data_IF_258843461390
#
_entry.id   IF_258843461390
#
_cell.length_a   1.000
_cell.length_b   1.000
_cell.length_c   1.000
_cell.angle_alpha   90.00
_cell.angle_beta   90.00
_cell.angle_gamma   90.00
#
_symmetry.space_group_name_H-M   'P 1'
#
loop_
_entity.id
_entity.type
_entity.pdbx_description
1 polymer ?
#
# COMPACT_ATOMS: atom_id res chain seq x y z
N UNK A 1 13.08 -19.98 -19.09
CA UNK A 1 12.79 -20.36 -17.71
C UNK A 1 11.39 -20.99 -17.72
N UNK A 2 10.82 -22.07 -16.98
CA UNK A 2 9.71 -22.62 -16.75
C UNK A 2 9.07 -22.44 -15.42
N UNK A 3 7.85 -22.49 -14.93
CA UNK A 3 7.38 -22.06 -13.90
C UNK A 3 7.96 -22.82 -12.42
N UNK A 4 8.50 -23.61 -12.25
CA UNK A 4 9.03 -24.17 -11.33
C UNK A 4 10.72 -23.01 -10.99
N UNK A 5 11.21 -22.91 -12.02
CA UNK A 5 12.31 -22.03 -11.98
C UNK A 5 12.17 -20.64 -11.68
N UNK A 6 11.03 -20.49 -12.30
CA UNK A 6 10.80 -18.90 -11.94
C UNK A 6 10.39 -18.64 -10.06
N UNK A 7 9.37 -19.59 -9.49
CA UNK A 7 9.06 -19.80 -7.94
C UNK A 7 10.58 -20.01 -7.31
N UNK A 8 11.23 -20.51 -7.37
CA UNK A 8 12.19 -20.94 -7.00
C UNK A 8 12.74 -19.43 -6.58
N UNK A 9 13.41 -18.69 -8.24
CA UNK A 9 13.70 -17.28 -8.00
C UNK A 9 12.56 -16.71 -6.92
N UNK A 10 11.65 -16.71 -6.82
CA UNK A 10 10.70 -15.50 -5.97
C UNK A 10 11.28 -15.96 -4.68
N UNK A 11 11.20 -17.23 -4.57
CA UNK A 11 11.53 -18.21 -2.69
C UNK A 11 12.72 -17.63 -2.15
N UNK A 12 13.58 -17.89 -3.37
CA UNK A 12 15.18 -17.43 -2.72
C UNK A 12 15.31 -16.06 -2.41
N UNK A 13 14.58 -15.01 -2.96
CA UNK A 13 15.07 -13.38 -3.13
C UNK A 13 13.53 -12.23 -2.57
N UNK A 14 12.77 -12.91 -2.67
CA UNK A 14 11.69 -12.40 -1.61
C UNK A 14 12.28 -11.55 -0.58
N UNK A 15 12.86 -12.17 0.36
CA UNK A 15 12.80 -11.49 1.74
C UNK A 15 14.02 -10.33 1.57
N UNK A 16 14.30 -10.47 0.43
CA UNK A 16 15.87 -9.62 0.06
C UNK A 16 15.30 -8.33 -1.08
N UNK A 17 15.20 -6.93 -0.17
CA UNK A 17 14.71 -6.22 -0.77
C UNK A 17 15.55 -5.75 -2.13
N UNK A 18 16.72 -5.68 -1.97
CA UNK A 18 17.57 -5.58 -2.93
C UNK A 18 17.33 -6.29 -4.73
N UNK A 19 16.83 -7.32 -4.17
CA UNK A 19 16.01 -8.09 -5.32
C UNK A 19 14.74 -7.63 -6.01
N UNK A 20 14.06 -6.48 -5.21
CA UNK A 20 12.51 -6.27 -5.00
C UNK A 20 12.16 -6.15 -6.90
N UNK A 21 13.74 -4.88 -6.88
CA UNK A 21 13.38 -4.49 -8.60
C UNK A 21 13.33 -5.25 -9.06
N UNK A 22 14.43 -6.47 -9.53
CA UNK A 22 14.36 -7.51 -10.21
C UNK A 22 13.01 -8.20 -10.15
N UNK A 23 12.89 -8.92 -9.52
CA UNK A 23 11.33 -9.41 -9.39
C UNK A 23 10.29 -8.62 -9.88
N UNK A 24 10.29 -7.27 -9.39
CA UNK A 24 9.09 -6.84 -10.10
C UNK A 24 8.69 -6.30 -11.50
N UNK A 25 10.17 -6.26 -11.85
CA UNK A 25 10.85 -6.02 -13.78
C UNK A 25 10.20 -7.22 -14.25
N UNK A 26 10.89 -8.63 -13.62
CA UNK A 26 10.18 -10.18 -14.00
C UNK A 26 8.95 -10.09 -14.14
N UNK A 27 8.28 -10.18 -13.07
CA UNK A 27 6.40 -9.85 -12.94
C UNK A 27 5.84 -8.93 -14.39
N UNK A 28 6.42 -7.94 -14.96
CA UNK A 28 6.06 -7.22 -15.74
C UNK A 28 6.37 -7.69 -17.26
N UNK A 29 7.62 -8.73 -17.55
CA UNK A 29 7.69 -9.29 -18.56
C UNK A 29 7.26 -10.52 -18.68
N UNK A 30 6.84 -11.23 -17.64
CA UNK A 30 5.79 -12.51 -17.39
C UNK A 30 4.65 -12.33 -18.55
N UNK A 31 4.03 -13.54 -19.04
CA UNK A 31 2.75 -13.63 -19.39
C UNK A 31 1.87 -14.16 -17.93
N UNK A 32 0.54 -13.49 -18.25
CA UNK A 32 -0.54 -13.34 -17.13
C UNK A 32 -0.49 -15.13 -16.59
N UNK A 33 -0.18 -15.92 -16.87
CA UNK A 33 -0.27 -17.58 -16.57
C UNK A 33 1.18 -17.16 -14.74
N UNK A 34 1.88 -16.90 -15.55
CA UNK A 34 3.36 -17.46 -14.82
C UNK A 34 3.23 -15.77 -13.76
N UNK A 35 2.63 -14.92 -14.08
CA UNK A 35 2.63 -13.73 -13.45
C UNK A 35 1.01 -14.20 -12.40
N UNK A 36 0.16 -15.09 -12.51
CA UNK A 36 -0.61 -15.22 -11.70
C UNK A 36 -0.17 -16.31 -10.39
N UNK A 37 0.76 -17.34 -11.23
CA UNK A 37 1.27 -17.83 -10.35
C UNK A 37 2.08 -17.63 -9.40
N UNK A 38 2.75 -16.68 -9.37
CA UNK A 38 3.85 -15.71 -8.74
C UNK A 38 3.04 -14.89 -7.67
N UNK A 39 2.23 -14.40 -7.91
CA UNK A 39 1.64 -13.85 -6.85
C UNK A 39 1.04 -14.70 -5.75
N UNK A 40 0.12 -15.90 -6.59
CA UNK A 40 -0.42 -16.92 -5.78
C UNK A 40 0.70 -17.01 -4.66
N UNK A 41 1.59 -17.53 -4.88
CA UNK A 41 2.57 -17.83 -4.22
C UNK A 41 3.34 -16.78 -3.29
N UNK A 42 3.31 -15.63 -3.41
CA UNK A 42 3.51 -14.65 -2.29
C UNK A 42 2.59 -14.28 -1.76
N UNK A 43 1.22 -14.56 -1.92
CA UNK A 43 0.23 -14.47 -0.88
C UNK A 43 0.15 -15.44 -0.08
N UNK A 44 0.77 -16.34 -0.46
CA UNK A 44 0.37 -17.32 0.21
C UNK A 44 1.75 -17.84 1.46
N UNK A 45 2.96 -17.24 1.29
CA UNK A 45 3.69 -17.17 2.50
C UNK A 45 3.54 -16.42 3.88
N UNK A 46 3.78 -16.93 4.73
CA UNK A 46 4.01 -15.91 5.75
C UNK A 46 5.16 -15.09 6.08
N UNK A 47 4.71 -13.87 5.85
CA UNK A 47 6.15 -12.72 5.33
C UNK A 47 6.23 -12.10 7.00
N UNK A 48 5.38 -12.23 8.18
CA UNK A 48 5.05 -11.29 9.02
C UNK A 48 6.72 -11.34 9.82
N UNK A 49 7.67 -12.06 9.41
CA UNK A 49 8.83 -11.82 10.24
C UNK A 49 9.77 -10.85 9.81
N UNK A 50 9.02 -10.80 7.93
CA UNK A 50 9.94 -9.69 6.79
C UNK A 50 8.66 -8.75 6.80
N UNK A 51 8.35 -8.19 8.03
CA UNK A 51 6.92 -7.30 8.15
C UNK A 51 6.47 -7.01 6.75
N UNK A 52 6.04 -8.46 5.68
CA UNK A 52 5.18 -8.57 5.09
C UNK A 52 5.42 -8.04 3.63
N UNK A 53 7.08 -8.06 3.19
CA UNK A 53 7.42 -7.57 2.21
C UNK A 53 7.19 -8.49 1.12
N UNK A 54 6.83 -9.88 1.53
CA UNK A 54 5.78 -10.51 0.55
C UNK A 54 4.73 -9.95 -0.28
N UNK A 55 4.13 -9.35 0.50
CA UNK A 55 2.57 -8.51 0.38
C UNK A 55 2.99 -7.65 -0.61
N UNK A 56 3.82 -6.49 -0.42
CA UNK A 56 3.74 -5.47 -0.75
C UNK A 56 5.05 -5.55 -2.33
N UNK A 57 5.80 -6.80 -2.30
CA UNK A 57 6.08 -6.99 -3.47
C UNK A 57 5.54 -7.74 -4.65
N UNK A 58 4.51 -8.33 -3.88
CA UNK A 58 2.61 -8.84 -4.94
C UNK A 58 2.34 -7.49 -5.55
N UNK A 59 1.98 -6.30 -4.71
CA UNK A 59 1.64 -5.35 -5.06
C UNK A 59 1.99 -4.68 -6.26
N UNK A 60 3.49 -4.25 -5.77
CA UNK A 60 4.52 -3.95 -6.66
C UNK A 60 4.60 -4.98 -8.30
N UNK A 61 4.56 -5.80 -8.35
CA UNK A 61 4.12 -6.94 -9.39
C UNK A 61 3.17 -6.75 -10.02
N UNK A 62 1.76 -6.51 -9.35
CA UNK A 62 0.57 -6.16 -9.55
C UNK A 62 1.40 -4.77 -10.75
N UNK A 63 1.27 -3.66 -10.08
CA UNK A 63 1.64 -3.10 -11.00
C UNK A 63 2.15 -2.52 -12.16
N UNK A 64 3.41 -3.28 -12.42
CA UNK A 64 3.94 -3.91 -13.46
C UNK A 64 3.44 -4.51 -14.57
N UNK A 65 2.24 -5.14 -14.67
CA UNK A 65 1.60 -5.97 -15.45
C UNK A 65 0.74 -4.71 -16.47
N UNK A 66 0.81 -4.79 -17.60
CA UNK A 66 0.79 -4.19 -18.42
C UNK A 66 -1.06 -4.44 -18.70
N UNK A 67 -1.23 -5.76 -18.83
CA UNK A 67 -2.89 -6.38 -18.69
C UNK A 67 -3.71 -7.10 -17.76
N UNK A 68 -3.20 -5.83 -16.23
CA UNK A 68 -4.21 -6.18 -14.95
C UNK A 68 -5.69 -6.49 -14.77
N UNK A 69 -5.96 -6.80 -16.26
CA UNK A 69 -7.59 -7.78 -16.56
C UNK A 69 -7.22 -9.26 -16.40
N UNK A 70 -6.19 -9.46 -17.26
CA UNK A 70 -5.68 -10.78 -17.32
C UNK A 70 -5.38 -11.61 -16.02
N UNK A 71 -4.99 -10.72 -14.85
CA UNK A 71 -4.95 -11.24 -13.73
C UNK A 71 -5.52 -10.43 -12.35
N UNK A 72 -6.84 -10.41 -12.78
CA UNK A 72 -7.95 -9.59 -12.06
C UNK A 72 -8.31 -9.98 -10.88
N UNK A 73 -8.43 -11.69 -10.86
CA UNK A 73 -8.90 -12.28 -9.96
C UNK A 73 -7.64 -12.48 -8.48
N UNK A 74 -6.52 -12.45 -9.02
CA UNK A 74 -4.92 -12.66 -7.94
C UNK A 74 -5.07 -11.25 -7.73
N UNK A 75 -5.17 -10.01 -8.73
CA UNK A 75 -5.04 -8.50 -8.15
C UNK A 75 -5.96 -8.36 -6.63
N UNK A 76 -6.70 -8.77 -7.33
CA UNK A 76 -8.11 -8.45 -5.85
C UNK A 76 -7.46 -9.27 -4.59
N UNK A 77 -7.49 -10.44 -4.90
CA UNK A 77 -6.40 -11.42 -3.36
C UNK A 77 -5.41 -10.42 -3.08
N UNK A 78 -4.20 -10.28 -3.68
CA UNK A 78 -3.46 -9.10 -3.18
C UNK A 78 -3.70 -7.72 -2.63
N UNK A 79 -4.80 -7.42 -3.44
CA UNK A 79 -5.33 -6.24 -2.73
C UNK A 79 -5.66 -6.00 -0.99
N UNK A 80 -6.55 -7.28 -1.20
CA UNK A 80 -7.54 -7.55 -0.07
C UNK A 80 -6.24 -7.91 1.10
N UNK A 81 -5.41 -8.54 0.61
CA UNK A 81 -4.25 -8.87 1.57
C UNK A 81 -4.02 -7.84 2.36
N UNK A 82 -2.98 -6.59 1.49
CA UNK A 82 -2.80 -5.32 2.04
C UNK A 82 -3.21 -4.61 2.52
N UNK A 83 -4.77 -4.67 2.07
CA UNK A 83 -5.61 -4.10 3.06
C UNK A 83 -6.09 -4.12 4.63
N UNK A 84 -5.95 -5.56 4.28
CA UNK A 84 -6.01 -6.36 6.14
C UNK A 84 -4.28 -5.64 6.90
N UNK A 85 -3.81 -5.37 6.28
CA UNK A 85 -2.75 -4.41 6.28
C UNK A 85 -2.62 -3.22 7.12
N UNK A 86 -4.21 -2.57 6.57
CA UNK A 86 -3.89 -1.63 7.53
C UNK A 86 -4.49 -1.31 8.78
N UNK A 87 -5.07 -2.28 9.46
CA UNK A 87 -5.59 -3.25 10.50
C UNK A 87 -4.84 -3.98 11.07
N UNK A 88 -3.37 -3.91 10.89
CA UNK A 88 -2.22 -4.60 11.24
C UNK A 88 -2.35 -4.26 12.93
N UNK A 89 -2.90 -5.28 13.99
CA UNK A 89 -2.50 -4.84 15.16
C UNK A 89 -1.17 -6.24 15.86
N UNK A 90 -0.22 -5.77 16.55
CA UNK A 90 0.93 -6.42 16.86
C UNK A 90 0.33 -6.45 18.69
N UNK A 91 -0.58 -8.33 18.65
CA UNK A 91 -0.99 -8.64 19.44
C UNK A 91 -0.37 -9.42 20.58
N UNK A 92 0.69 -9.45 19.95
CA UNK A 92 1.81 -10.60 20.40
C UNK A 92 3.00 -10.37 21.03
N UNK A 93 3.30 -8.81 21.41
CA UNK A 93 4.17 -7.95 21.66
C UNK A 93 4.07 -6.93 22.69
N UNK A 94 3.41 -7.48 23.85
CA UNK A 94 3.72 -6.91 25.11
C UNK A 94 4.80 -5.60 25.69
N UNK A 95 3.95 -4.36 25.29
CA UNK A 95 4.30 -3.08 26.05
C UNK A 95 5.21 -2.17 25.91
N UNK A 96 5.85 -2.82 24.60
CA UNK A 96 7.20 -1.86 23.91
C UNK A 96 7.12 -0.89 22.89
N UNK A 97 7.21 0.71 23.26
CA UNK A 97 7.44 1.43 22.40
C UNK A 97 8.00 0.90 20.60
N UNK A 98 8.90 0.84 20.76
CA UNK A 98 9.65 -0.06 19.54
C UNK A 98 8.94 -0.69 18.58
N UNK A 99 8.01 -1.79 19.23
CA UNK A 99 7.24 -2.60 18.46
C UNK A 99 5.64 -1.99 17.85
N UNK A 100 5.38 -0.64 18.32
CA UNK A 100 4.21 -0.26 18.15
C UNK A 100 4.79 0.38 17.16
N UNK A 101 6.04 1.36 17.31
CA UNK A 101 6.50 1.41 15.51
C UNK A 101 6.28 0.75 14.59
N UNK A 102 6.60 -0.48 14.83
CA UNK A 102 6.79 -1.69 13.57
C UNK A 102 5.17 -1.74 12.88
N UNK A 103 4.30 -1.91 13.88
CA UNK A 103 2.51 -1.97 13.74
C UNK A 103 2.75 -0.71 12.56
N UNK A 104 2.84 0.58 13.21
CA UNK A 104 2.57 1.76 12.00
C UNK A 104 3.35 1.82 11.19
N UNK A 105 4.26 1.67 11.14
CA UNK A 105 5.14 1.45 10.06
C UNK A 105 4.32 0.53 8.78
N UNK A 106 4.34 -0.67 9.33
CA UNK A 106 3.52 -1.64 8.79
C UNK A 106 2.18 -1.21 7.52
N UNK A 107 1.36 -0.51 8.61
CA UNK A 107 -0.03 0.21 8.46
C UNK A 107 0.00 1.28 7.31
N UNK A 108 0.84 2.03 7.69
CA UNK A 108 1.23 3.25 6.58
C UNK A 108 1.72 2.73 5.22
N UNK A 109 2.87 1.83 4.75
CA UNK A 109 2.86 1.31 3.90
C UNK A 109 1.66 0.79 3.09
N UNK A 110 0.94 -0.28 3.73
CA UNK A 110 -0.03 -0.69 3.38
C UNK A 110 -1.30 0.28 2.37
N UNK A 111 -1.21 1.67 3.31
CA UNK A 111 -2.07 2.55 2.68
C UNK A 111 -1.10 3.16 1.59
N UNK A 112 -0.09 3.41 1.28
CA UNK A 112 0.62 3.94 0.52
C UNK A 112 0.16 2.46 -1.15
N UNK A 113 0.58 1.79 -0.57
CA UNK A 113 0.62 0.24 -1.52
C UNK A 113 -0.80 0.21 -2.14
N UNK A 114 -1.68 0.84 -1.23
CA UNK A 114 -3.06 0.87 -1.74
C UNK A 114 -3.61 1.38 -2.50
N UNK A 115 -3.11 3.16 -2.25
CA UNK A 115 -3.47 4.30 -2.62
C UNK A 115 -2.62 4.35 -4.28
N UNK A 116 -1.52 3.66 -4.45
CA UNK A 116 -0.60 3.77 -6.01
C UNK A 116 -1.30 2.69 -6.82
N UNK A 117 -1.11 1.46 -6.18
CA UNK A 117 -1.69 0.31 -6.88
C UNK A 117 -3.32 0.14 -7.52
N UNK A 118 -4.15 0.63 -6.51
CA UNK A 118 -5.20 0.84 -7.04
C UNK A 118 -5.85 1.51 -7.07
N UNK A 119 -5.40 3.07 -7.92
CA UNK A 119 -5.76 4.18 -7.55
C UNK A 119 -7.03 4.45 -8.32
N UNK A 120 -6.92 3.40 -9.22
CA UNK A 120 -8.39 3.80 -10.12
C UNK A 120 -10.05 2.83 -9.55
N UNK A 121 -9.27 2.33 -8.40
CA UNK A 121 -10.60 1.31 -7.82
C UNK A 121 -11.71 2.22 -7.17
N UNK A 122 -12.80 1.95 -7.26
CA UNK A 122 -13.52 2.98 -6.90
C UNK A 122 -13.89 2.62 -5.15
N UNK A 123 -13.32 1.77 -4.51
CA UNK A 123 -13.09 2.09 -3.33
C UNK A 123 -11.96 2.53 -2.74
N UNK A 124 -10.91 2.41 -3.49
CA UNK A 124 -9.76 3.41 -2.48
C UNK A 124 -9.48 4.55 -2.38
N UNK A 125 -10.22 5.25 -2.91
CA UNK A 125 -10.74 7.17 -2.61
C UNK A 125 -11.60 6.89 -0.83
N UNK A 126 -12.80 6.07 -0.89
CA UNK A 126 -13.42 6.32 0.16
C UNK A 126 -12.69 5.55 1.12
N UNK A 127 -12.07 4.38 1.51
CA UNK A 127 -11.06 4.00 2.28
C UNK A 127 -9.95 5.15 2.97
N UNK A 128 -9.47 5.75 1.52
CA UNK A 128 -8.42 6.48 2.36
C UNK A 128 -9.24 8.39 3.22
N UNK A 129 -10.10 8.34 2.43
CA UNK A 129 -11.28 9.39 3.50
C UNK A 129 -11.17 9.23 4.75
N UNK A 130 -11.72 7.92 4.91
CA UNK A 130 -11.96 7.56 6.42
C UNK A 130 -11.04 7.30 7.21
N UNK A 131 -9.53 6.83 6.59
CA UNK A 131 -8.37 7.05 7.26
C UNK A 131 -8.13 8.52 7.62
N UNK A 132 -7.97 9.02 6.58
CA UNK A 132 -7.64 10.72 6.92
C UNK A 132 -8.61 10.75 7.98
N UNK A 133 -9.77 10.63 8.33
CA UNK A 133 -10.75 11.33 8.72
C UNK A 133 -10.82 10.48 10.32
N UNK A 134 -10.78 9.42 10.45
CA UNK A 134 -10.95 8.52 11.64
C UNK A 134 -10.07 7.75 12.63
N UNK A 135 -8.62 7.83 11.36
CA UNK A 135 -8.16 6.44 12.11
C UNK A 135 -7.32 7.09 13.28
N UNK A 136 -7.13 6.59 14.22
CA UNK A 136 -6.28 6.96 15.66
C UNK A 136 -4.86 7.20 15.57
N UNK A 137 -4.16 6.48 14.85
CA UNK A 137 -3.19 6.70 14.24
C UNK A 137 -2.33 8.31 13.47
N UNK A 138 -1.96 9.22 13.74
CA UNK A 138 -1.68 9.91 12.74
C UNK A 138 -0.82 9.74 11.94
N UNK A 139 0.24 9.09 11.84
CA UNK A 139 1.12 8.94 10.89
C UNK A 139 0.24 8.15 9.51
N UNK A 140 -0.77 7.45 10.13
CA UNK A 140 -1.84 6.41 9.19
C UNK A 140 -2.40 7.67 8.50
N UNK A 141 -3.14 8.60 9.34
CA UNK A 141 -3.83 9.70 9.18
C UNK A 141 -3.12 10.68 8.46
N UNK A 142 -1.72 11.36 8.03
CA UNK A 142 -0.90 11.94 7.54
C UNK A 142 -0.56 11.43 5.99
N UNK A 143 -0.42 9.75 6.19
CA UNK A 143 0.04 9.64 5.12
C UNK A 143 -1.37 9.43 3.81
N UNK A 144 -2.89 9.41 4.21
CA UNK A 144 -3.80 9.37 4.00
C UNK A 144 -4.06 10.59 3.52
N UNK A 145 -3.90 11.51 3.94
CA UNK A 145 -3.80 12.91 3.57
C UNK A 145 -3.02 13.67 2.19
N UNK A 146 -1.52 12.77 2.53
CA UNK A 146 -0.88 12.80 1.30
C UNK A 146 -1.05 12.16 0.23
N UNK A 147 -1.54 11.15 0.13
CA UNK A 147 -2.03 10.28 -0.99
C UNK A 147 -2.97 10.42 -1.57
N UNK A 148 -4.21 10.86 -1.01
CA UNK A 148 -5.44 11.68 -1.69
C UNK A 148 -4.93 13.02 -2.10
N UNK A 149 -4.05 14.01 -1.48
CA UNK A 149 -3.90 15.32 -2.44
C UNK A 149 -2.94 14.78 -3.49
N UNK A 150 -2.22 14.15 -3.63
CA UNK A 150 -1.45 13.76 -4.81
C UNK A 150 -2.07 12.60 -5.73
N UNK A 151 -2.75 11.78 -5.69
CA UNK A 151 -3.80 10.82 -6.79
C UNK A 151 -4.80 11.62 -6.81
N UNK A 152 -5.74 12.31 -6.17
CA UNK A 152 -7.10 12.79 -6.59
C UNK A 152 -6.82 14.36 -6.07
N UNK A 153 -6.06 15.05 -6.57
CA UNK A 153 -5.90 16.57 -6.55
C UNK A 153 -7.00 17.37 -7.49
N UNK A 154 -7.67 16.34 -8.68
CA UNK A 154 -9.03 16.95 -8.93
C UNK A 154 -10.18 16.66 -8.82
N UNK A 155 -10.34 15.60 -7.32
CA UNK A 155 -11.80 15.60 -7.14
C UNK A 155 -12.04 16.70 -6.23
N UNK A 156 -13.59 16.81 -6.31
CA UNK A 156 -13.92 17.76 -5.88
C UNK A 156 -14.19 18.17 -4.57
N UNK A 157 -14.07 17.14 -3.57
CA UNK A 157 -13.82 16.68 -2.14
C UNK A 157 -12.67 16.92 -1.65
N UNK A 158 -11.25 16.74 -2.30
CA UNK A 158 -10.10 16.53 -1.84
C UNK A 158 -9.90 17.91 -1.50
N UNK A 159 -10.09 19.40 -2.40
CA UNK A 159 -9.41 20.57 -1.52
C UNK A 159 -10.35 20.65 0.02
N UNK A 160 -11.58 20.43 -0.13
CA UNK A 160 -12.35 20.80 0.99
C UNK A 160 -12.28 19.64 2.35
N UNK A 161 -11.65 18.54 2.13
CA UNK A 161 -11.05 17.72 2.68
C UNK A 161 -10.03 18.13 3.59
N UNK A 162 -8.89 18.66 2.97
CA UNK A 162 -7.86 19.12 3.32
C UNK A 162 -7.70 20.41 4.06
N UNK A 163 -8.44 21.25 3.65
CA UNK A 163 -9.31 22.86 4.95
C UNK A 163 -10.17 21.80 5.57
N UNK A 164 -10.81 20.70 6.11
CA UNK A 164 -10.89 20.15 7.07
C UNK A 164 -9.90 20.07 8.49
N UNK A 165 -9.24 19.34 7.58
CA UNK A 165 -8.10 18.73 8.35
C UNK A 165 -6.99 20.09 9.40
N UNK A 166 -6.49 20.38 8.14
CA UNK A 166 -6.21 22.03 8.56
C UNK A 166 -6.84 22.80 9.94
N UNK A 167 -7.89 22.48 9.75
CA UNK A 167 -8.88 23.56 10.98
C UNK A 167 -8.80 22.43 11.99
N UNK A 168 -9.33 21.66 12.17
CA UNK A 168 -10.07 20.35 13.05
C UNK A 168 -9.13 19.18 13.32
N UNK A 169 -8.17 18.96 13.18
CA UNK A 169 -7.33 17.73 12.98
C UNK A 169 -6.42 17.84 14.63
N UNK A 170 -6.48 17.08 15.48
CA UNK A 170 -6.20 17.52 17.20
C UNK A 170 -4.48 17.35 16.82
N UNK A 171 -3.86 16.63 15.62
CA UNK A 171 -2.32 16.15 15.63
C UNK A 171 -1.79 17.05 14.55
N UNK A 172 -1.02 17.83 15.21
CA UNK A 172 -0.04 18.95 14.57
C UNK A 172 0.52 18.58 13.20
N UNK A 173 0.92 17.43 13.15
CA UNK A 173 1.62 16.90 12.06
C UNK A 173 0.77 16.89 10.63
N UNK A 174 -0.60 15.80 11.17
CA UNK A 174 -1.52 15.83 10.02
C UNK A 174 -1.98 17.38 9.16
N UNK A 175 -2.08 18.34 10.31
CA UNK A 175 -2.39 19.73 9.90
C UNK A 175 -1.52 20.25 9.02
N UNK A 176 -0.15 20.08 9.06
CA UNK A 176 1.24 20.19 8.77
C UNK A 176 1.23 19.53 6.93
N UNK A 177 0.97 18.34 7.36
CA UNK A 177 1.17 17.52 5.74
C UNK A 177 -0.66 18.22 5.07
N UNK A 178 -1.47 18.47 5.76
CA UNK A 178 -2.28 19.09 4.94
C UNK A 178 -2.36 20.15 4.21
N UNK A 179 -1.90 21.60 5.02
CA UNK A 179 -1.14 22.43 4.82
C UNK A 179 -0.10 22.73 3.39
N UNK A 180 1.30 21.99 3.85
CA UNK A 180 2.08 21.64 2.93
C UNK A 180 1.40 21.13 1.42
N UNK A 181 0.32 19.89 1.56
CA UNK A 181 -0.04 19.96 0.01
C UNK A 181 -0.90 20.72 -0.37
N UNK A 182 -1.68 21.19 0.49
CA UNK A 182 -3.20 22.79 -0.58
C UNK A 182 -1.56 23.67 -1.27
N UNK A 183 -0.73 23.95 -0.61
CA UNK A 183 0.56 24.53 -1.01
C UNK A 183 1.46 24.20 -1.84
N UNK A 184 1.41 23.03 -2.09
CA UNK A 184 2.10 22.08 -3.40
C UNK A 184 1.18 22.06 -4.87
N UNK A 185 -0.20 22.81 -4.77
CA UNK A 185 -1.18 23.09 -5.92
C UNK A 185 -2.40 22.29 -5.86
N UNK A 186 -2.74 21.08 -5.03
CA UNK A 186 -4.30 21.05 -4.70
C UNK A 186 -5.14 22.09 -5.44
N UNK A 187 -4.99 23.24 -5.32
CA UNK A 187 -5.50 24.65 -5.42
C UNK A 187 -5.48 25.23 -7.17
N UNK A 188 -4.51 24.24 -7.97
CA UNK A 188 -4.37 24.74 -9.36
C UNK A 188 -5.13 23.73 -10.32
#
# INVERSE_FOLDING_TARGET
MDLAGLIQVYREHWRDESWHEVLRLMAGMLDAKFTNNILEYLIGEDGEAEKFSNLFLAAECVSEVKKRNEIAGVAVKVRDRVQELIKYENITASTSQEYDNLADEIRVKAVVAVAITWKDDPETLPLLKQLAQYDDNSDVRCTAVQQIARGWKDDPETLPMLKERVRSDDNWPVRRAAVEEIARGVER
#
